data_IF_782477477071
#
_entry.id   IF_782477477071
#
_cell.length_a   1.000
_cell.length_b   1.000
_cell.length_c   1.000
_cell.angle_alpha   90.00
_cell.angle_beta   90.00
_cell.angle_gamma   90.00
#
_symmetry.space_group_name_H-M   'P 1'
#
loop_
_entity.id
_entity.type
_entity.pdbx_description
1 polymer ?
#
# COMPACT_ATOMS: atom_id res chain seq x y z
N UNK A 1 -12.49 -17.29 -13.24
CA UNK A 1 -11.39 -17.20 -13.69
C UNK A 1 -10.46 -15.81 -14.05
N UNK A 2 -11.17 -15.62 -15.30
CA UNK A 2 -10.40 -14.19 -15.71
C UNK A 2 -10.43 -13.18 -14.49
N UNK A 3 -11.28 -12.82 -13.90
CA UNK A 3 -11.23 -11.39 -12.43
C UNK A 3 -10.24 -11.86 -11.53
N UNK A 4 -9.54 -13.21 -11.60
CA UNK A 4 -8.66 -13.67 -10.13
C UNK A 4 -7.16 -13.36 -10.40
N UNK A 5 -7.53 -13.65 -12.18
CA UNK A 5 -5.89 -13.20 -12.69
C UNK A 5 -5.80 -11.33 -13.15
N UNK A 6 -6.47 -11.04 -13.47
CA UNK A 6 -6.59 -9.67 -13.57
C UNK A 6 -6.47 -9.01 -11.66
N UNK A 7 -6.84 -9.19 -10.81
CA UNK A 7 -7.02 -8.72 -9.44
C UNK A 7 -5.42 -9.42 -8.63
N UNK A 8 -4.85 -9.98 -9.09
CA UNK A 8 -3.21 -10.94 -9.04
C UNK A 8 -2.34 -9.62 -9.02
N UNK A 9 -2.25 -8.83 -9.74
CA UNK A 9 -1.35 -8.00 -9.36
C UNK A 9 -1.29 -7.05 -8.10
N UNK A 10 -2.29 -6.46 -8.23
CA UNK A 10 -3.09 -5.80 -7.09
C UNK A 10 -2.76 -6.73 -5.57
N UNK A 11 -3.30 -7.67 -5.41
CA UNK A 11 -3.09 -8.62 -4.24
C UNK A 11 -1.16 -8.87 -3.96
N UNK A 12 -0.73 -8.83 -5.19
CA UNK A 12 0.87 -9.16 -5.17
C UNK A 12 1.59 -8.10 -4.72
N UNK A 13 1.21 -6.53 -4.84
CA UNK A 13 1.65 -5.56 -4.37
C UNK A 13 1.44 -5.01 -3.12
N UNK A 14 -0.17 -5.26 -2.89
CA UNK A 14 -0.47 -4.92 -1.51
C UNK A 14 0.39 -6.10 -0.36
N UNK A 15 0.40 -7.18 -1.03
CA UNK A 15 1.54 -8.02 -0.11
C UNK A 15 2.99 -7.91 0.04
N UNK A 16 3.75 -7.50 -1.10
CA UNK A 16 4.69 -6.76 -0.78
C UNK A 16 4.81 -5.10 -0.80
N UNK A 17 4.39 -4.98 -0.52
CA UNK A 17 4.70 -3.21 -0.06
C UNK A 17 5.49 -3.36 1.45
N UNK A 18 5.53 -3.83 2.31
CA UNK A 18 6.48 -3.82 3.73
C UNK A 18 7.77 -4.23 3.67
N UNK A 19 7.68 -5.07 2.40
CA UNK A 19 8.73 -5.96 2.39
C UNK A 19 10.10 -4.92 1.55
N UNK A 20 10.82 -5.24 2.43
CA UNK A 20 12.41 -4.58 2.10
C UNK A 20 13.62 -5.07 0.87
N UNK A 21 13.77 -4.21 -0.05
CA UNK A 21 14.29 -4.90 -1.36
C UNK A 21 13.78 -4.81 -2.44
N UNK A 22 11.90 -4.72 -2.39
CA UNK A 22 11.29 -4.90 -3.12
C UNK A 22 11.03 -4.16 -4.56
N UNK A 23 11.36 -3.28 -4.33
CA UNK A 23 11.28 -1.75 -5.03
C UNK A 23 10.89 -2.49 -6.85
N UNK A 24 11.41 -3.20 -7.32
CA UNK A 24 11.73 -3.32 -8.74
C UNK A 24 10.09 -3.74 -8.69
N UNK A 25 9.86 -5.46 -7.62
CA UNK A 25 8.66 -6.12 -7.96
C UNK A 25 7.43 -4.71 -7.69
N UNK A 26 7.58 -3.91 -6.90
CA UNK A 26 6.63 -3.10 -6.55
C UNK A 26 6.16 -2.17 -7.81
N UNK A 27 7.52 -1.79 -8.78
CA UNK A 27 7.13 -0.85 -9.29
C UNK A 27 6.61 -1.71 -10.70
N UNK A 28 6.63 -3.11 -10.86
CA UNK A 28 6.58 -3.83 -12.08
C UNK A 28 4.85 -4.37 -11.71
N UNK A 29 4.51 -4.40 -10.29
CA UNK A 29 2.84 -4.64 -9.94
C UNK A 29 2.04 -3.36 -10.32
N UNK A 30 2.61 -2.42 -10.07
CA UNK A 30 2.20 -1.37 -9.75
C UNK A 30 2.04 -0.77 -11.06
N UNK A 31 2.96 -0.90 -12.23
CA UNK A 31 2.86 -0.80 -13.84
C UNK A 31 1.44 -1.62 -14.10
N UNK A 32 1.72 -3.09 -14.25
CA UNK A 32 0.70 -4.01 -14.09
C UNK A 32 -0.78 -3.55 -13.81
N UNK A 33 -0.99 -3.28 -12.56
CA UNK A 33 -1.81 -2.89 -12.27
C UNK A 33 -2.67 -1.70 -12.66
N UNK A 34 -1.90 -0.81 -12.73
CA UNK A 34 -2.36 0.31 -13.78
C UNK A 34 -2.45 0.45 -15.12
N UNK A 35 -2.15 -0.43 -16.22
CA UNK A 35 -1.97 -0.64 -17.26
C UNK A 35 -3.48 -1.55 -17.52
N UNK A 36 -3.46 -2.55 -16.91
CA UNK A 36 -4.60 -3.18 -16.68
C UNK A 36 -6.09 -2.96 -16.59
N UNK A 37 -5.83 -1.68 -15.68
CA UNK A 37 -7.12 -0.92 -15.23
C UNK A 37 -7.19 0.29 -16.32
N UNK A 38 -6.32 0.31 -16.84
CA UNK A 38 -6.67 1.63 -17.87
C UNK A 38 -7.00 0.71 -18.98
N UNK A 39 -6.59 -0.35 -19.67
CA UNK A 39 -7.34 -1.35 -20.56
C UNK A 39 -8.64 -1.63 -20.03
N UNK A 40 -8.94 -1.72 -19.17
CA UNK A 40 -10.08 -2.09 -18.66
C UNK A 40 -10.83 -1.20 -18.12
N UNK A 41 -10.53 -0.10 -18.48
CA UNK A 41 -11.02 1.50 -17.97
C UNK A 41 -12.82 1.09 -18.53
N UNK A 42 -13.16 1.19 -19.46
CA UNK A 42 -14.58 1.19 -20.18
C UNK A 42 -15.42 -0.27 -19.51
N UNK A 43 -14.55 -1.54 -19.31
CA UNK A 43 -15.73 -2.15 -18.83
C UNK A 43 -15.80 -1.81 -17.02
N UNK A 44 -14.87 -1.53 -16.29
CA UNK A 44 -14.88 -1.46 -15.09
C UNK A 44 -16.08 -0.68 -14.73
N UNK A 45 -16.21 1.12 -15.62
CA UNK A 45 -16.96 1.51 -15.69
C UNK A 45 -16.90 2.40 -14.03
N UNK A 46 -15.80 2.84 -13.31
CA UNK A 46 -15.61 3.36 -11.91
C UNK A 46 -16.29 4.12 -11.42
N UNK A 47 -16.93 3.94 -10.67
CA UNK A 47 -17.94 5.38 -10.37
C UNK A 47 -17.04 7.04 -10.24
N UNK A 48 -17.58 7.95 -10.35
CA UNK A 48 -16.83 9.18 -10.55
C UNK A 48 -16.16 9.49 -9.41
N UNK A 49 -15.07 9.65 -9.74
CA UNK A 49 -13.53 10.11 -8.70
C UNK A 49 -14.45 11.20 -7.68
N UNK A 50 -14.45 11.25 -6.70
CA UNK A 50 -14.68 12.13 -5.12
C UNK A 50 -13.63 13.04 -5.35
N UNK A 51 -14.30 14.18 -4.99
CA UNK A 51 -13.40 15.30 -4.71
C UNK A 51 -12.06 15.46 -5.43
N UNK A 52 -12.54 15.70 -7.11
CA UNK A 52 -11.63 16.02 -8.06
C UNK A 52 -10.19 17.34 -8.12
N UNK A 53 -11.52 18.31 -7.57
CA UNK A 53 -10.97 19.92 -7.27
C UNK A 53 -9.83 19.48 -5.95
N UNK A 54 -10.19 18.83 -5.39
CA UNK A 54 -8.95 18.49 -3.92
C UNK A 54 -7.63 17.61 -4.82
N UNK A 55 -7.97 16.44 -5.62
CA UNK A 55 -6.86 16.23 -5.87
C UNK A 55 -5.71 16.78 -6.91
N UNK A 56 -6.63 17.59 -7.65
CA UNK A 56 -6.31 18.72 -8.91
C UNK A 56 -5.09 19.87 -7.67
N UNK A 57 -5.87 20.23 -6.92
CA UNK A 57 -5.58 21.55 -6.43
C UNK A 57 -3.99 20.62 -5.49
N UNK A 58 -3.72 19.14 -4.91
CA UNK A 58 -2.70 18.95 -4.67
C UNK A 58 -1.86 18.84 -5.52
N UNK A 59 -1.99 17.72 -7.11
CA UNK A 59 -1.26 17.73 -8.02
C UNK A 59 -0.56 19.26 -8.44
N UNK A 60 -1.45 20.31 -8.43
CA UNK A 60 -0.79 21.33 -9.10
C UNK A 60 -0.44 22.45 -7.76
N UNK A 61 -0.59 22.10 -6.62
CA UNK A 61 0.80 22.88 -5.68
C UNK A 61 1.83 21.12 -5.78
N UNK A 62 1.88 20.62 -5.56
CA UNK A 62 3.29 20.11 -6.07
C UNK A 62 4.08 19.99 -7.07
N UNK A 63 3.12 20.13 -8.12
CA UNK A 63 3.71 20.37 -9.82
C UNK A 63 4.80 22.29 -9.41
N UNK A 64 3.74 23.13 -8.53
CA UNK A 64 4.14 24.76 -8.49
C UNK A 64 5.05 24.67 -7.71
N UNK A 65 5.77 23.61 -6.65
CA UNK A 65 6.60 23.76 -5.65
C UNK A 65 7.66 23.29 -6.12
N UNK A 66 8.02 22.81 -7.30
CA UNK A 66 9.10 22.37 -8.50
C UNK A 66 9.97 23.78 -8.93
N UNK A 67 8.88 24.79 -9.36
CA UNK A 67 9.47 26.16 -9.66
C UNK A 67 9.76 26.82 -8.79
N UNK A 68 10.06 26.57 -7.28
CA UNK A 68 10.51 27.39 -6.56
C UNK A 68 11.62 26.00 -5.54
N UNK A 69 11.63 25.42 -6.70
CA UNK A 69 12.81 24.15 -6.03
C UNK A 69 14.20 24.88 -6.45
N UNK A 70 15.24 24.55 -5.31
CA UNK A 70 16.95 24.57 -5.27
C UNK A 70 17.33 23.56 -6.34
N UNK A 71 17.13 22.36 -5.63
CA UNK A 71 17.36 21.23 -6.98
C UNK A 71 16.80 21.05 -7.77
N UNK A 72 15.70 21.34 -8.77
CA UNK A 72 14.75 20.88 -9.54
C UNK A 72 15.13 19.28 -10.03
N UNK A 73 16.53 18.69 -10.16
CA UNK A 73 16.46 17.68 -10.80
C UNK A 73 15.86 16.69 -9.52
N UNK A 74 16.11 16.93 -8.16
CA UNK A 74 15.94 16.22 -6.79
C UNK A 74 14.71 15.81 -6.66
N UNK A 75 13.65 17.65 -6.49
CA UNK A 75 12.57 17.65 -6.56
C UNK A 75 11.68 16.75 -7.51
N UNK A 76 12.12 16.84 -8.87
CA UNK A 76 11.59 16.21 -9.82
C UNK A 76 11.68 14.82 -9.82
N UNK A 77 12.29 14.09 -8.76
CA UNK A 77 12.60 12.71 -8.60
C UNK A 77 11.29 12.47 -7.52
N UNK A 78 11.54 13.39 -6.96
CA UNK A 78 10.19 12.95 -5.27
C UNK A 78 8.70 13.57 -5.95
N UNK A 79 8.89 14.61 -6.68
CA UNK A 79 7.57 14.78 -6.77
C UNK A 79 6.76 12.94 -7.75
N UNK A 80 7.45 12.41 -8.77
CA UNK A 80 7.63 11.42 -9.19
C UNK A 80 6.87 10.38 -7.94
N UNK A 81 7.61 10.22 -7.41
CA UNK A 81 7.43 8.97 -5.83
C UNK A 81 6.74 9.50 -5.64
N UNK A 82 6.05 10.75 -4.99
CA UNK A 82 5.24 10.59 -3.91
C UNK A 82 4.11 11.16 -4.64
N UNK A 83 4.10 11.72 -5.86
CA UNK A 83 2.39 12.20 -6.57
C UNK A 83 2.48 11.04 -7.74
N UNK A 84 3.38 10.67 -8.34
CA UNK A 84 3.14 9.70 -9.42
C UNK A 84 2.89 8.53 -9.38
N UNK A 85 3.73 7.68 -8.49
CA UNK A 85 3.09 6.20 -8.02
C UNK A 85 2.13 6.37 -7.15
N UNK A 86 1.94 7.26 -6.40
CA UNK A 86 0.87 7.47 -5.37
C UNK A 86 -0.71 7.63 -6.48
N UNK A 87 -0.69 8.12 -7.12
CA UNK A 87 -2.41 8.66 -7.87
C UNK A 87 -1.99 7.30 -8.84
N UNK A 88 -0.94 6.42 -9.75
CA UNK A 88 -1.18 5.49 -10.53
C UNK A 88 -2.10 3.92 -9.74
N UNK A 89 -1.13 4.07 -8.25
CA UNK A 89 -1.68 3.24 -7.16
C UNK A 89 -3.17 3.60 -6.72
N UNK A 90 -3.41 4.90 -6.08
CA UNK A 90 -5.04 4.92 -6.18
C UNK A 90 -5.75 5.14 -7.54
N UNK A 91 -5.41 5.35 -8.47
CA UNK A 91 -6.31 5.16 -9.47
C UNK A 91 -6.49 3.93 -9.95
N UNK A 92 -5.25 2.82 -9.52
CA UNK A 92 -5.62 1.62 -10.04
C UNK A 92 -6.82 0.64 -9.08
N UNK A 93 -6.21 0.96 -7.37
CA UNK A 93 -7.18 0.16 -6.27
C UNK A 93 -8.65 0.95 -6.70
N UNK A 94 -8.62 2.36 -6.50
CA UNK A 94 -10.10 2.76 -7.04
C UNK A 94 -11.26 2.65 -8.21
N UNK A 95 -10.52 2.22 -8.97
CA UNK A 95 -11.20 1.54 -10.10
C UNK A 95 -11.52 0.05 -9.99
N UNK A 96 -10.16 -0.70 -9.80
CA UNK A 96 -10.40 -2.08 -9.22
C UNK A 96 -11.03 -2.55 -7.96
N UNK A 97 -11.94 -1.79 -7.40
CA UNK A 97 -12.56 -1.97 -6.22
C UNK A 97 -13.99 -1.19 -5.70
N UNK A 98 -14.82 -2.35 -6.98
CA UNK A 98 -16.43 -1.71 -7.37
C UNK A 98 -17.22 -1.90 -6.04
N UNK A 99 -16.70 -3.36 -4.94
CA UNK A 99 -17.35 -3.60 -3.99
C UNK A 99 -17.00 -3.29 -2.70
N UNK A 100 -17.53 -3.53 -1.89
CA UNK A 100 -17.00 -3.34 -0.50
C UNK A 100 -16.28 -4.81 -0.21
N UNK A 101 -16.93 -6.13 -1.04
CA UNK A 101 -16.26 -7.47 -0.59
C UNK A 101 -14.65 -7.29 -1.05
N UNK A 102 -14.35 -6.70 -1.98
CA UNK A 102 -13.13 -6.60 -2.56
C UNK A 102 -12.17 -5.85 -1.63
N UNK A 103 -13.30 -4.73 -0.96
CA UNK A 103 -11.86 -4.08 -0.20
C UNK A 103 -11.83 -4.79 0.96
N UNK A 104 -12.68 -5.46 1.37
CA UNK A 104 -12.38 -6.48 2.67
C UNK A 104 -11.27 -7.41 2.34
N UNK A 105 -11.23 -7.93 1.12
CA UNK A 105 -10.28 -8.75 0.54
C UNK A 105 -8.66 -7.97 0.89
N UNK A 106 -8.74 -6.67 0.28
CA UNK A 106 -7.40 -5.65 0.31
C UNK A 106 -7.07 -5.93 1.24
N UNK A 107 -7.87 -5.32 2.42
CA UNK A 107 -7.56 -5.43 3.58
C UNK A 107 -7.39 -6.15 4.40
N UNK A 108 -7.87 -8.26 4.23
CA UNK A 108 -7.56 -9.11 4.52
C UNK A 108 -5.84 -8.87 4.55
N UNK A 109 -5.56 -8.79 2.83
CA UNK A 109 -3.93 -9.01 2.19
C UNK A 109 -3.24 -8.05 3.21
N UNK A 110 -3.22 -7.12 3.23
CA UNK A 110 -2.66 -5.76 4.35
C UNK A 110 -2.52 -6.50 5.46
N UNK A 111 -3.26 -7.02 6.39
CA UNK A 111 -3.14 -7.50 7.48
C UNK A 111 -1.98 -8.44 7.85
N UNK A 112 -2.42 -9.26 6.47
CA UNK A 112 -2.10 -10.84 6.11
C UNK A 112 -0.39 -10.08 5.89
N UNK A 113 0.40 -8.93 5.25
CA UNK A 113 1.53 -8.76 4.90
C UNK A 113 2.25 -8.42 6.50
N UNK A 114 1.66 -7.09 7.11
CA UNK A 114 1.56 -6.80 8.50
C UNK A 114 2.41 -8.00 9.52
N UNK A 115 0.99 -8.97 8.75
CA UNK A 115 1.39 -9.91 10.61
C UNK A 115 2.75 -10.77 10.07
N UNK A 116 2.85 -10.71 8.34
CA UNK A 116 4.30 -11.43 7.81
C UNK A 116 5.60 -10.77 8.33
N UNK A 117 5.54 -9.81 8.53
CA UNK A 117 6.64 -8.85 8.47
C UNK A 117 6.74 -9.22 9.98
N UNK A 118 5.86 -8.68 10.92
CA UNK A 118 6.14 -8.30 12.08
C UNK A 118 6.20 -9.84 12.94
N UNK A 119 5.86 -11.28 12.76
CA UNK A 119 6.47 -12.39 12.74
C UNK A 119 7.84 -12.62 12.17
N UNK A 120 8.25 -12.01 11.25
CA UNK A 120 9.89 -12.19 10.54
C UNK A 120 10.43 -11.21 11.82
N UNK A 121 10.01 -10.03 11.52
CA UNK A 121 10.99 -8.87 12.74
C UNK A 121 10.87 -9.47 14.29
N UNK A 122 10.44 -9.79 14.59
CA UNK A 122 10.29 -11.09 15.45
C UNK A 122 11.44 -12.36 15.89
N UNK A 123 11.23 -12.93 14.98
CA UNK A 123 12.02 -14.08 14.83
C UNK A 123 13.65 -13.54 14.44
N UNK A 124 13.90 -12.32 13.92
CA UNK A 124 15.02 -11.75 13.72
C UNK A 124 15.60 -11.01 14.93
N UNK A 125 14.68 -10.66 15.70
CA UNK A 125 14.67 -9.96 16.85
C UNK A 125 15.26 -11.51 17.97
N UNK A 126 14.69 -12.57 18.15
CA UNK A 126 14.94 -13.54 18.85
C UNK A 126 16.26 -14.15 18.78
N UNK A 127 16.66 -14.45 17.24
CA UNK A 127 17.85 -14.71 16.43
C UNK A 127 19.13 -13.67 17.00
N UNK A 128 19.00 -12.65 16.90
CA UNK A 128 20.11 -11.41 17.01
C UNK A 128 19.91 -10.77 18.64
N UNK A 129 19.02 -10.81 19.51
CA UNK A 129 19.15 -10.60 20.99
C UNK A 129 18.68 -8.94 20.68
N UNK A 130 18.71 -8.38 19.76
CA UNK A 130 19.18 -6.68 19.32
C UNK A 130 17.72 -6.42 17.88
N UNK A 131 17.46 -5.42 18.08
CA UNK A 131 16.70 -4.54 16.93
C UNK A 131 18.02 -4.08 16.38
N UNK A 132 18.24 -4.87 14.97
CA UNK A 132 19.35 -4.74 13.79
C UNK A 132 18.47 -2.96 12.56
N UNK A 133 19.24 -1.50 13.28
CA UNK A 133 18.74 -0.70 12.44
C UNK A 133 19.36 -0.75 10.65
N UNK A 134 19.92 -1.86 10.42
CA UNK A 134 20.20 -2.04 8.54
C UNK A 134 19.66 -3.52 8.71
N UNK A 135 18.62 -3.77 9.03
CA UNK A 135 18.13 -5.32 9.33
C UNK A 135 17.76 -5.82 8.09
N UNK A 136 17.20 -7.07 8.24
CA UNK A 136 16.35 -7.55 6.25
C UNK A 136 15.25 -7.37 6.53
N UNK A 137 14.61 -7.04 7.74
CA UNK A 137 12.99 -6.47 7.60
C UNK A 137 12.66 -5.51 7.05
N UNK A 138 14.34 -4.39 6.73
CA UNK A 138 13.52 -2.67 6.54
C UNK A 138 14.57 -1.66 7.75
N UNK A 139 14.75 -2.19 8.93
CA UNK A 139 15.01 -1.62 9.49
C UNK A 139 14.46 -0.87 10.96
N UNK A 140 14.56 -0.77 12.13
CA UNK A 140 13.41 0.10 13.11
C UNK A 140 12.70 0.98 12.57
N UNK A 141 13.37 1.83 12.28
CA UNK A 141 12.58 3.38 11.91
C UNK A 141 11.47 2.50 10.36
N UNK A 142 11.76 1.80 9.72
CA UNK A 142 10.33 1.30 8.60
C UNK A 142 9.21 0.80 9.40
N UNK A 143 9.79 -0.42 10.27
CA UNK A 143 9.24 -1.34 11.25
C UNK A 143 8.02 -0.49 12.07
N UNK A 144 8.49 0.37 12.59
CA UNK A 144 8.00 1.52 13.64
C UNK A 144 6.89 2.07 12.73
N UNK A 145 7.17 2.80 11.67
CA UNK A 145 6.28 3.63 10.46
C UNK A 145 5.00 2.65 9.91
N UNK A 146 5.56 1.35 9.88
CA UNK A 146 4.52 0.42 9.39
C UNK A 146 3.45 -0.13 10.70
N UNK A 147 3.70 0.13 12.15
CA UNK A 147 3.34 -0.35 13.38
C UNK A 147 2.46 1.08 13.65
N UNK A 148 3.09 1.79 13.27
CA UNK A 148 2.09 3.09 13.45
C UNK A 148 0.65 3.79 12.72
N UNK A 149 0.75 3.10 11.25
CA UNK A 149 0.21 3.03 10.26
C UNK A 149 -0.94 2.11 10.41
N UNK A 150 -0.11 0.53 10.89
CA UNK A 150 -1.55 -0.53 10.81
C UNK A 150 -1.97 -0.33 11.69
N UNK A 151 -1.25 -0.41 12.99
CA UNK A 151 -1.99 -0.94 14.72
C UNK A 151 -3.51 -0.01 14.29
N UNK A 152 -3.87 1.27 14.74
CA UNK A 152 -4.87 2.30 14.15
C UNK A 152 -5.92 1.30 13.43
N UNK A 153 -5.87 0.82 12.52
CA UNK A 153 -6.28 0.27 11.54
C UNK A 153 -6.76 -0.90 11.73
N UNK A 154 -5.39 -1.77 12.21
CA UNK A 154 -5.90 -2.88 12.92
C UNK A 154 -7.14 -3.06 13.87
N UNK A 155 -7.16 -1.80 15.17
CA UNK A 155 -7.90 -1.68 15.32
C UNK A 155 -9.72 -1.52 15.62
N UNK A 156 -9.39 -0.35 14.46
CA UNK A 156 -11.00 0.56 14.23
C UNK A 156 -10.88 -1.31 13.54
N UNK A 157 -10.57 -2.19 12.57
CA UNK A 157 -11.05 -3.47 11.75
C UNK A 157 -11.37 -4.25 12.65
N UNK A 158 -10.51 -4.49 13.98
CA UNK A 158 -11.30 -5.24 15.43
C UNK A 158 -12.27 -5.02 15.32
N UNK A 159 -12.68 -3.64 16.11
CA UNK A 159 -14.10 -3.26 16.75
C UNK A 159 -14.88 -2.77 15.80
N UNK A 160 -15.24 -3.52 14.20
CA UNK A 160 -16.04 -3.17 13.23
C UNK A 160 -16.40 -4.80 12.92
N UNK A 161 -15.01 -5.69 12.91
CA UNK A 161 -15.64 -7.04 12.82
C UNK A 161 -16.42 -8.04 13.43
N UNK A 162 -16.31 -8.51 12.74
CA UNK A 162 -17.26 -10.39 12.78
C UNK A 162 -16.56 -11.15 13.30
N UNK A 163 -16.55 -11.96 14.68
CA UNK A 163 -15.99 -12.72 14.99
C UNK A 163 -14.85 -13.50 14.69
N UNK A 164 -14.63 -13.93 13.61
CA UNK A 164 -13.81 -13.97 12.53
C UNK A 164 -12.63 -12.93 12.36
N UNK A 165 -13.04 -12.01 11.76
CA UNK A 165 -11.98 -10.73 11.78
C UNK A 165 -11.68 -10.18 12.69
N UNK A 166 -12.17 -10.39 14.01
CA UNK A 166 -11.58 -10.24 15.32
C UNK A 166 -9.98 -11.01 14.94
N UNK A 167 -10.45 -12.43 15.40
CA UNK A 167 -9.51 -13.00 15.29
C UNK A 167 -8.34 -12.87 14.85
N UNK A 168 -8.42 -12.71 13.49
CA UNK A 168 -7.68 -12.08 12.72
C UNK A 168 -6.36 -10.75 13.09
N UNK A 169 -7.19 -10.08 13.46
CA UNK A 169 -6.88 -8.82 13.76
C UNK A 169 -6.16 -8.69 15.57
N UNK A 170 -6.70 -9.97 16.38
CA UNK A 170 -5.67 -9.86 17.43
C UNK A 170 -4.39 -10.38 17.23
N UNK A 171 -4.53 -11.27 15.92
CA UNK A 171 -3.04 -11.86 15.48
C UNK A 171 -2.29 -11.27 15.06
N UNK A 172 -2.71 -9.78 14.29
CA UNK A 172 -1.63 -9.31 13.89
C UNK A 172 -1.53 -7.82 14.84
N UNK A 173 -2.03 -7.71 15.83
CA UNK A 173 -1.78 -7.20 16.95
C UNK A 173 -0.75 -7.54 18.30
N UNK A 174 -0.63 -9.45 18.33
CA UNK A 174 0.23 -9.58 19.21
C UNK A 174 1.37 -10.11 18.49
N UNK A 175 1.43 -10.14 17.08
CA UNK A 175 2.37 -10.66 16.46
C UNK A 175 3.97 -9.35 16.47
#
# INVERSE_FOLDING_TARGET
MRRALFLLPFGILLFILPFPGTVALRLVCLAAAFLLVLWSWRRLAPPPLPSRAALLAWVTVALASLATAVDTAYSAGEIKNEVGYTMMAFLAFFAATPERRDLQRWGVIVVASAVTISVWASLAFLKAGHWDDRGTYGGVGTYASLAVVAVPMLLVCWSRASARGRAVAALALAA
#
